data_IF_670426223458
#
_entry.id   IF_670426223458
#
_cell.length_a   1.000
_cell.length_b   1.000
_cell.length_c   1.000
_cell.angle_alpha   90.00
_cell.angle_beta   90.00
_cell.angle_gamma   90.00
#
_symmetry.space_group_name_H-M   'P 1'
#
loop_
_entity.id
_entity.type
_entity.pdbx_description
1 polymer ?
#
# COMPACT_ATOMS: atom_id res chain seq x y z
N UNK A 1 -39.06 -4.78 -0.59
CA UNK A 1 -39.69 -3.63 -0.29
C UNK A 1 -39.43 -2.57 -1.37
N UNK A 2 -40.27 -2.60 -2.67
CA UNK A 2 -39.93 -1.36 -3.73
C UNK A 2 -39.64 0.09 -2.60
N UNK A 3 -40.40 0.44 -1.61
CA UNK A 3 -39.58 1.69 -1.00
C UNK A 3 -38.32 1.57 -0.49
N UNK A 4 -37.60 0.68 -0.61
CA UNK A 4 -36.55 0.80 0.32
C UNK A 4 -35.31 0.67 -0.82
N UNK A 5 -36.16 0.67 -1.91
CA UNK A 5 -34.83 0.29 -3.18
C UNK A 5 -34.02 1.77 -3.36
N UNK A 6 -34.49 2.95 -3.07
CA UNK A 6 -33.15 3.72 -3.20
C UNK A 6 -32.59 3.98 -2.59
N UNK A 7 -32.92 3.87 -0.96
CA UNK A 7 -31.82 3.81 0.18
C UNK A 7 -30.84 2.30 0.21
N UNK A 8 -31.15 1.26 -0.52
CA UNK A 8 -30.21 0.42 -0.98
C UNK A 8 -29.38 0.63 -1.53
N UNK A 9 -29.82 1.40 -3.32
CA UNK A 9 -28.90 1.85 -4.03
C UNK A 9 -27.95 2.61 -3.47
N UNK A 10 -27.97 3.64 -2.91
CA UNK A 10 -27.41 4.87 -2.17
C UNK A 10 -26.69 4.06 -1.09
N UNK A 11 -26.99 3.39 -0.42
CA UNK A 11 -26.07 2.59 0.87
C UNK A 11 -25.03 1.81 -0.21
N UNK A 12 -25.61 0.46 -1.53
CA UNK A 12 -24.56 -0.05 -1.98
C UNK A 12 -23.34 0.99 -2.56
N UNK A 13 -23.28 2.28 -3.01
CA UNK A 13 -22.71 2.94 -3.41
C UNK A 13 -21.60 3.25 -2.68
N UNK A 14 -22.27 3.54 -1.18
CA UNK A 14 -21.15 4.02 0.03
C UNK A 14 -20.38 2.72 0.36
N UNK A 15 -21.32 1.64 0.32
CA UNK A 15 -20.03 0.11 0.42
C UNK A 15 -19.17 -0.19 -0.35
N UNK A 16 -19.56 0.44 -1.84
CA UNK A 16 -18.78 0.40 -2.70
C UNK A 16 -17.48 0.93 -3.20
N UNK A 17 -17.59 2.39 -2.48
CA UNK A 17 -16.30 3.39 -2.31
C UNK A 17 -15.96 3.39 -0.93
N UNK A 18 -16.30 2.63 0.32
CA UNK A 18 -15.82 2.91 1.21
C UNK A 18 -14.96 1.92 1.69
N UNK A 19 -14.24 1.38 2.66
CA UNK A 19 -13.33 0.58 3.19
C UNK A 19 -11.85 0.29 1.87
N UNK A 20 -12.14 -0.99 1.95
CA UNK A 20 -11.60 -1.62 0.40
C UNK A 20 -12.58 -1.14 -0.72
N UNK A 21 -12.40 -0.45 -2.06
CA UNK A 21 -13.45 -0.06 -2.98
C UNK A 21 -13.37 -1.23 -3.65
N UNK A 22 -15.08 -1.76 -4.38
CA UNK A 22 -14.96 -3.13 -4.81
C UNK A 22 -16.43 -2.99 -5.55
N UNK A 23 -17.15 -3.69 -6.61
CA UNK A 23 -18.11 -3.88 -7.17
C UNK A 23 -19.08 -4.21 -5.94
N UNK A 24 -20.53 -4.02 -5.83
CA UNK A 24 -21.81 -4.10 -5.39
C UNK A 24 -23.14 -4.72 -6.14
N UNK A 25 -23.06 -5.97 -5.79
CA UNK A 25 -24.18 -6.64 -6.54
C UNK A 25 -25.91 -6.26 -6.08
N UNK A 26 -26.37 -5.91 -6.98
CA UNK A 26 -27.97 -5.68 -6.24
C UNK A 26 -29.02 -6.58 -7.05
N UNK A 27 -29.43 -7.63 -6.04
CA UNK A 27 -30.46 -8.17 -6.78
C UNK A 27 -31.90 -7.74 -6.52
N UNK A 28 -32.86 -7.54 -8.04
CA UNK A 28 -33.63 -7.03 -7.58
C UNK A 28 -35.25 -8.15 -8.03
N UNK A 29 -35.74 -8.61 -7.39
CA UNK A 29 -36.65 -9.28 -8.00
C UNK A 29 -37.89 -8.86 -8.89
N UNK A 30 -38.34 -9.54 -9.27
CA UNK A 30 -39.13 -9.23 -10.38
C UNK A 30 -40.66 -8.17 -9.68
N UNK A 31 -40.70 -8.78 -8.79
CA UNK A 31 -42.11 -8.27 -7.83
C UNK A 31 -41.94 -7.37 -7.25
N UNK A 32 -40.92 -6.84 -7.10
CA UNK A 32 -40.14 -5.47 -6.45
C UNK A 32 -40.21 -4.76 -7.53
N UNK A 33 -39.62 -4.80 -9.08
CA UNK A 33 -39.39 -4.00 -9.95
C UNK A 33 -40.62 -3.51 -10.85
N UNK A 34 -41.71 -4.80 -10.25
CA UNK A 34 -43.30 -4.38 -10.87
C UNK A 34 -43.95 -3.99 -9.68
N UNK A 35 -43.43 -3.46 -8.55
CA UNK A 35 -43.95 -2.81 -7.33
C UNK A 35 -44.34 -1.20 -7.46
N UNK A 36 -45.16 -0.94 -6.75
CA UNK A 36 -45.55 0.67 -6.55
C UNK A 36 -44.95 0.64 -5.36
N UNK A 37 -44.23 2.46 -5.93
CA UNK A 37 -43.72 3.46 -4.78
C UNK A 37 -44.25 4.41 -4.06
N UNK A 38 -44.54 4.44 -3.05
CA UNK A 38 -45.34 5.27 -2.63
C UNK A 38 -44.62 6.13 -1.76
N UNK A 39 -43.46 5.66 -1.62
CA UNK A 39 -42.86 6.71 -0.67
C UNK A 39 -41.00 7.07 -1.44
N UNK A 40 -40.70 8.12 -1.38
CA UNK A 40 -39.04 8.04 -1.97
C UNK A 40 -38.27 8.31 -0.35
N UNK A 41 -37.40 7.19 0.11
CA UNK A 41 -36.27 7.36 0.92
C UNK A 41 -35.07 7.52 0.22
N UNK A 42 -34.39 8.21 0.97
CA UNK A 42 -33.00 7.80 0.36
C UNK A 42 -31.82 7.96 1.48
N UNK A 43 -32.26 8.26 2.48
CA UNK A 43 -31.38 7.22 4.08
C UNK A 43 -30.54 6.44 3.69
N UNK A 44 -29.59 6.49 4.46
CA UNK A 44 -28.68 5.19 4.30
C UNK A 44 -29.78 4.09 5.02
N UNK A 45 -29.26 2.62 4.80
CA UNK A 45 -29.55 1.68 5.38
C UNK A 45 -28.64 1.40 6.85
N UNK A 46 -28.62 1.08 7.39
CA UNK A 46 -27.72 0.28 8.92
C UNK A 46 -27.71 -1.13 8.27
N UNK A 47 -25.78 -1.55 7.83
CA UNK A 47 -25.56 -2.48 7.18
C UNK A 47 -24.77 -3.24 8.80
N UNK A 48 -25.04 -3.56 9.45
CA UNK A 48 -24.67 -4.69 10.56
C UNK A 48 -23.48 -5.61 9.83
N UNK A 49 -22.67 -5.46 10.81
CA UNK A 49 -20.88 -5.99 9.94
C UNK A 49 -20.06 -6.00 9.08
N UNK A 50 -20.74 -4.47 8.27
CA UNK A 50 -19.62 -3.75 7.26
C UNK A 50 -19.30 -2.15 8.36
N UNK A 51 -18.03 -2.51 8.91
CA UNK A 51 -17.62 -1.53 9.63
C UNK A 51 -16.24 -1.28 9.38
N UNK A 52 -15.80 -0.74 7.92
CA UNK A 52 -14.31 -0.92 7.72
C UNK A 52 -13.89 -0.22 9.15
N UNK A 53 -12.15 -0.52 9.30
CA UNK A 53 -10.95 -0.05 10.28
C UNK A 53 -10.42 1.12 9.74
N UNK A 54 -10.92 2.30 10.00
CA UNK A 54 -10.12 3.74 9.12
C UNK A 54 -8.81 3.89 9.93
N UNK A 55 -9.03 3.77 11.27
CA UNK A 55 -7.54 4.16 11.75
C UNK A 55 -6.99 2.86 12.85
N UNK A 56 -5.95 2.72 12.24
CA UNK A 56 -4.99 2.07 12.78
C UNK A 56 -4.91 1.90 14.15
N UNK A 57 -4.48 0.83 14.87
CA UNK A 57 -4.66 0.49 16.59
C UNK A 57 -3.50 1.09 16.97
N UNK A 58 -3.18 2.24 17.57
CA UNK A 58 -2.14 2.80 18.33
C UNK A 58 -0.97 2.25 18.95
N UNK A 59 -1.55 0.73 19.75
CA UNK A 59 -0.40 0.34 20.14
C UNK A 59 0.41 -0.69 19.14
N UNK A 60 -0.20 -1.23 17.87
CA UNK A 60 0.73 -1.61 16.71
C UNK A 60 1.52 -0.84 16.04
N UNK A 61 1.14 0.73 16.10
CA UNK A 61 2.02 1.48 15.42
C UNK A 61 2.80 2.01 16.24
N UNK A 62 2.83 2.02 17.72
CA UNK A 62 3.85 1.78 18.08
C UNK A 62 5.02 1.07 18.45
N UNK A 63 4.76 -0.72 18.39
CA UNK A 63 5.38 -1.15 17.69
C UNK A 63 6.18 -1.51 16.63
N UNK A 64 5.47 -0.88 15.46
CA UNK A 64 6.18 -0.22 14.26
C UNK A 64 7.40 0.62 14.45
N UNK A 65 6.72 1.72 15.01
CA UNK A 65 7.90 2.83 15.62
C UNK A 65 9.21 1.61 15.87
N UNK A 66 9.28 0.95 16.95
CA UNK A 66 9.93 0.17 17.62
C UNK A 66 10.83 -0.95 16.45
N UNK A 67 10.41 -1.37 15.40
CA UNK A 67 10.87 -2.12 15.04
C UNK A 67 11.53 -1.26 13.75
N UNK A 68 11.11 -0.52 13.63
CA UNK A 68 11.35 0.81 12.60
C UNK A 68 12.90 1.21 13.12
N UNK A 69 13.07 1.91 14.91
CA UNK A 69 14.25 1.90 15.50
C UNK A 69 15.12 1.07 15.12
N UNK A 70 15.00 -0.42 15.36
CA UNK A 70 15.95 -1.27 15.75
C UNK A 70 16.32 -1.96 14.12
N UNK A 71 15.49 -1.15 12.94
CA UNK A 71 16.34 -1.81 11.76
C UNK A 71 17.46 -1.00 11.02
N UNK A 72 18.26 -1.55 10.28
CA UNK A 72 19.55 -1.09 10.09
C UNK A 72 19.10 -0.98 8.63
N UNK A 73 18.48 -1.62 7.58
CA UNK A 73 17.56 -1.70 6.31
C UNK A 73 16.55 -1.72 6.08
N UNK A 74 16.13 -0.55 6.17
CA UNK A 74 14.14 -0.70 6.26
C UNK A 74 14.34 -0.61 4.86
N UNK A 75 12.96 -0.89 4.64
CA UNK A 75 12.40 -0.46 3.18
C UNK A 75 11.17 -0.26 3.00
N UNK A 76 10.29 0.38 2.33
CA UNK A 76 9.09 0.93 2.28
C UNK A 76 8.17 -0.07 0.47
N UNK A 77 7.64 -0.65 0.86
CA UNK A 77 6.16 -1.87 -0.19
C UNK A 77 5.10 -0.70 -0.49
N UNK A 78 5.53 -0.41 -1.35
CA UNK A 78 3.80 0.44 -1.80
C UNK A 78 3.23 -0.07 -2.19
N UNK A 79 2.13 -0.75 -2.32
CA UNK A 79 0.61 -0.91 -3.20
C UNK A 79 0.01 0.15 -3.36
N UNK A 80 -1.23 -0.42 -4.24
CA UNK A 80 -2.73 -0.02 -5.15
C UNK A 80 -3.16 0.85 -3.47
N UNK A 81 -2.86 0.64 -2.06
CA UNK A 81 -3.53 0.99 -1.20
C UNK A 81 -3.23 2.38 -0.67
N UNK A 82 -2.23 2.48 -1.15
CA UNK A 82 -1.28 4.06 -0.88
C UNK A 82 -2.30 5.01 -1.91
N UNK A 83 -2.17 4.89 -2.96
CA UNK A 83 -3.14 5.58 -4.39
C UNK A 83 -4.16 5.71 -3.90
N UNK A 84 -5.32 4.78 -3.19
CA UNK A 84 -6.15 4.78 -3.26
C UNK A 84 -6.94 5.34 -2.19
N UNK A 85 -5.78 5.46 -1.09
CA UNK A 85 -6.21 6.34 0.40
C UNK A 85 -5.60 7.54 0.20
N UNK A 86 -5.26 8.28 -1.47
CA UNK A 86 -4.24 9.60 -1.31
C UNK A 86 -3.26 9.52 -0.59
N UNK A 87 -2.42 8.51 0.12
CA UNK A 87 -1.37 8.51 0.73
C UNK A 87 -0.22 8.75 0.97
N UNK A 88 -0.02 9.33 -0.59
CA UNK A 88 1.37 9.68 -1.25
C UNK A 88 2.51 10.80 -0.38
N UNK A 89 1.78 11.50 0.13
CA UNK A 89 2.42 12.51 0.87
C UNK A 89 3.22 11.77 2.37
N UNK A 90 2.14 11.46 2.48
CA UNK A 90 2.51 10.63 3.99
C UNK A 90 3.15 9.31 3.96
N UNK A 91 3.26 9.04 2.46
CA UNK A 91 4.64 7.90 2.53
C UNK A 91 5.41 8.43 1.97
N UNK A 92 5.98 9.51 1.10
CA UNK A 92 7.16 10.17 0.78
C UNK A 92 7.96 10.67 2.89
N UNK A 93 6.83 11.83 3.13
CA UNK A 93 7.38 11.97 4.77
C UNK A 93 7.68 10.93 5.23
N UNK A 94 7.20 9.90 5.71
CA UNK A 94 7.79 8.92 6.02
C UNK A 94 9.00 7.91 5.55
N UNK A 95 9.08 8.18 4.36
CA UNK A 95 10.66 7.28 3.59
C UNK A 95 11.79 8.48 4.09
N UNK A 96 11.82 9.57 3.84
CA UNK A 96 12.29 10.43 4.37
C UNK A 96 13.04 10.79 5.84
N UNK A 97 11.61 10.63 6.42
CA UNK A 97 12.03 10.53 8.05
C UNK A 97 12.88 9.26 8.71
N UNK A 98 12.81 8.28 8.12
CA UNK A 98 13.16 6.65 8.60
C UNK A 98 14.34 6.57 7.44
N UNK A 99 15.12 6.98 6.49
CA UNK A 99 15.99 6.86 5.69
C UNK A 99 15.69 5.00 5.17
N UNK A 100 14.28 5.05 4.54
CA UNK A 100 13.95 3.67 3.74
C UNK A 100 13.22 4.01 2.38
N UNK A 101 14.60 3.81 1.43
CA UNK A 101 13.49 3.64 0.04
C UNK A 101 12.55 3.08 -0.25
N UNK A 102 11.49 3.25 -1.13
CA UNK A 102 10.44 3.32 -1.78
C UNK A 102 10.37 2.20 -2.83
N UNK A 103 9.93 1.00 -2.81
CA UNK A 103 9.50 0.20 -4.06
C UNK A 103 8.27 0.33 -4.45
N UNK A 104 7.60 -0.06 -5.34
CA UNK A 104 6.48 -0.34 -6.17
C UNK A 104 5.41 -1.42 -6.33
N UNK A 105 4.50 -1.78 -5.84
CA UNK A 105 3.87 -2.75 -7.01
C UNK A 105 3.58 -2.29 -8.07
N UNK A 106 2.66 -3.24 -9.17
CA UNK A 106 2.78 -2.92 -10.37
C UNK A 106 1.60 -1.73 -10.09
N UNK A 107 0.50 -1.88 -9.27
CA UNK A 107 -0.35 -0.93 -9.09
C UNK A 107 -0.45 0.26 -8.26
N UNK A 108 0.96 -0.01 -7.29
CA UNK A 108 1.44 0.86 -6.26
C UNK A 108 1.90 2.06 -7.51
N UNK A 109 2.40 2.13 -8.95
CA UNK A 109 3.37 2.79 -9.65
C UNK A 109 2.38 4.15 -9.36
N UNK A 110 3.30 5.31 -9.11
CA UNK A 110 2.52 6.76 -8.54
C UNK A 110 2.48 6.77 -7.25
N UNK A 111 2.55 5.81 -6.74
CA UNK A 111 2.67 6.25 -5.01
C UNK A 111 3.71 7.20 -4.33
N UNK A 112 4.56 6.65 -5.12
CA UNK A 112 6.24 8.22 -5.49
C UNK A 112 6.28 8.57 -6.89
N UNK A 113 6.90 9.47 -6.58
CA UNK A 113 7.82 10.01 -7.96
C UNK A 113 8.88 9.45 -7.99
N UNK A 114 9.27 8.38 -9.22
CA UNK A 114 10.11 7.72 -10.19
C UNK A 114 11.79 8.25 -10.06
N UNK A 115 11.27 10.00 -10.42
CA UNK A 115 12.59 10.55 -10.50
C UNK A 115 13.28 11.11 -8.87
N UNK A 116 12.11 10.59 -7.63
CA UNK A 116 12.83 10.77 -6.29
C UNK A 116 13.66 10.17 -5.82
N UNK A 117 15.17 10.60 -5.37
CA UNK A 117 16.43 9.42 -5.14
C UNK A 117 15.34 8.22 -4.43
N UNK A 118 14.53 8.22 -3.21
CA UNK A 118 13.91 7.71 -2.27
C UNK A 118 13.01 6.08 -3.41
N UNK A 119 12.60 6.75 -4.65
CA UNK A 119 11.89 5.59 -5.44
C UNK A 119 12.89 4.30 -6.05
N UNK A 120 13.07 3.11 -5.60
CA UNK A 120 13.54 1.96 -6.13
C UNK A 120 13.45 1.85 -7.53
N UNK A 121 11.48 2.02 -7.62
CA UNK A 121 11.07 1.40 -8.79
C UNK A 121 10.37 0.51 -8.27
N UNK A 122 9.65 -0.37 -9.47
CA UNK A 122 8.98 -1.73 -9.42
C UNK A 122 9.59 -2.56 -8.80
N UNK A 123 8.65 -3.59 -7.80
CA UNK A 123 9.64 -4.75 -7.49
C UNK A 123 8.73 -6.00 -8.33
N UNK A 124 9.25 -7.06 -8.50
CA UNK A 124 8.68 -8.09 -8.91
C UNK A 124 9.34 -8.82 -10.50
N UNK A 125 8.57 -9.60 -10.75
CA UNK A 125 9.03 -10.37 -12.65
C UNK A 125 9.22 -9.39 -12.91
N UNK A 126 8.58 -8.08 -13.22
CA UNK A 126 9.32 -6.93 -14.50
C UNK A 126 9.53 -6.24 -13.68
N UNK A 127 10.19 -6.17 -12.48
CA UNK A 127 10.74 -5.49 -11.89
C UNK A 127 11.96 -5.00 -11.93
N UNK A 128 12.43 -3.74 -11.08
CA UNK A 128 14.08 -2.96 -11.16
C UNK A 128 14.97 -4.08 -10.77
N UNK A 129 16.04 -4.31 -11.24
CA UNK A 129 16.92 -4.90 -10.94
C UNK A 129 17.19 -4.65 -9.21
N UNK A 130 17.81 -3.49 -8.76
CA UNK A 130 17.77 -2.81 -7.92
C UNK A 130 16.34 -3.11 -7.07
N UNK A 131 15.17 -3.13 -7.29
CA UNK A 131 14.54 -3.62 -6.07
C UNK A 131 14.38 -4.65 -5.62
N UNK A 132 14.26 -5.42 -6.59
CA UNK A 132 14.51 -7.20 -6.56
C UNK A 132 15.52 -7.55 -5.51
N UNK A 133 16.56 -6.86 -5.54
CA UNK A 133 18.00 -7.04 -4.99
C UNK A 133 17.99 -6.86 -3.63
N UNK A 134 17.25 -5.59 -3.50
CA UNK A 134 17.79 -4.82 -2.70
C UNK A 134 15.98 -5.13 -1.23
N UNK A 135 15.21 -5.72 -1.77
CA UNK A 135 13.96 -6.22 -0.91
C UNK A 135 15.00 -7.99 -0.35
N UNK A 136 15.49 -8.39 -1.14
CA UNK A 136 16.11 -9.74 0.21
C UNK A 136 17.63 -9.24 0.88
N UNK A 137 18.09 -8.08 0.69
CA UNK A 137 19.40 -7.62 1.65
C UNK A 137 18.67 -6.91 2.79
N UNK A 138 17.00 -6.54 2.61
CA UNK A 138 16.24 -5.74 3.58
C UNK A 138 16.25 -6.31 5.39
N UNK A 139 16.21 -5.65 6.43
CA UNK A 139 16.45 -6.15 7.41
C UNK A 139 14.60 -6.19 7.98
N UNK A 140 14.15 -5.14 7.51
CA UNK A 140 12.78 -4.39 7.49
C UNK A 140 11.93 -4.19 6.64
N UNK A 141 10.76 -4.45 6.06
CA UNK A 141 9.42 -4.48 5.05
C UNK A 141 8.64 -3.55 5.80
N UNK A 142 8.21 -2.40 5.56
CA UNK A 142 7.29 -1.86 5.69
C UNK A 142 6.15 -2.08 4.98
N UNK A 143 5.44 -2.29 4.37
CA UNK A 143 4.06 -2.73 3.17
C UNK A 143 2.66 -2.28 3.73
N UNK A 144 2.72 -1.38 2.77
CA UNK A 144 1.29 -0.43 2.38
C UNK A 144 0.34 -0.77 1.41
N UNK A 145 -0.84 -1.42 1.64
CA UNK A 145 -1.88 -1.21 0.48
C UNK A 145 -1.52 -2.87 -0.07
N UNK A 146 -0.74 -3.57 -0.19
CA UNK A 146 -0.03 -4.29 -1.03
C UNK A 146 -0.65 -5.88 -0.64
N UNK A 147 -1.32 -6.52 -1.42
CA UNK A 147 -1.84 -7.95 -1.27
C UNK A 147 -0.41 -9.35 -1.61
N UNK A 148 0.55 -8.84 -1.74
CA UNK A 148 1.98 -9.61 -1.99
C UNK A 148 1.63 -11.01 -3.20
N UNK A 149 1.09 -10.27 -4.31
CA UNK A 149 0.38 -11.00 -5.54
C UNK A 149 2.13 -11.97 -5.59
N UNK A 150 1.98 -13.04 -6.18
CA UNK A 150 3.04 -13.89 -7.03
C UNK A 150 4.25 -13.04 -7.87
N UNK A 151 2.98 -12.29 -8.40
CA UNK A 151 4.08 -11.12 -9.45
C UNK A 151 4.35 -10.41 -9.06
N UNK A 152 4.75 -9.96 -7.59
CA UNK A 152 5.55 -8.67 -6.91
C UNK A 152 6.44 -9.84 -5.94
N UNK A 153 5.90 -11.06 -5.52
CA UNK A 153 7.20 -12.13 -4.39
C UNK A 153 8.05 -12.85 -5.29
N UNK A 154 7.49 -13.68 -6.59
CA UNK A 154 8.19 -14.55 -6.71
C UNK A 154 7.59 -15.57 -6.36
N UNK A 155 8.68 -16.63 -5.75
CA UNK A 155 8.58 -17.91 -4.94
C UNK A 155 8.55 -17.51 -3.87
N UNK A 156 7.68 -17.44 -3.14
CA UNK A 156 7.45 -17.27 -1.41
C UNK A 156 8.55 -17.98 -0.47
N UNK A 157 8.99 -19.02 -0.52
CA UNK A 157 9.77 -19.16 0.38
C UNK A 157 11.11 -18.66 0.13
N UNK A 158 11.30 -17.82 -0.62
CA UNK A 158 12.92 -17.17 -0.70
C UNK A 158 12.66 -15.85 -0.83
N UNK A 159 11.64 -15.22 -0.49
CA UNK A 159 10.82 -14.10 -0.68
C UNK A 159 11.39 -13.08 0.76
N UNK A 160 12.26 -12.40 0.56
CA UNK A 160 12.51 -11.43 2.04
C UNK A 160 13.12 -12.10 2.96
N UNK A 161 14.09 -12.81 3.00
CA UNK A 161 14.34 -14.36 4.19
C UNK A 161 14.87 -13.81 5.65
N UNK A 162 15.28 -12.88 5.44
CA UNK A 162 15.94 -11.98 6.53
C UNK A 162 15.07 -10.87 7.32
N UNK A 163 14.02 -10.39 6.40
CA UNK A 163 13.26 -9.33 7.10
C UNK A 163 12.02 -9.86 7.46
N UNK A 164 12.02 -8.31 8.86
CA UNK A 164 10.55 -8.31 9.40
C UNK A 164 9.29 -7.88 8.50
N UNK A 165 8.60 -8.02 8.75
CA UNK A 165 7.00 -7.50 7.72
C UNK A 165 6.38 -6.95 8.56
N UNK A 166 6.37 -5.52 8.50
CA UNK A 166 5.11 -4.85 9.06
C UNK A 166 3.97 -4.36 7.54
N UNK A 167 2.69 -5.02 8.14
CA UNK A 167 1.90 -5.00 6.64
C UNK A 167 1.00 -4.05 7.49
N UNK A 168 0.40 -3.20 6.54
CA UNK A 168 -0.69 -2.01 6.69
C UNK A 168 -1.52 -2.09 5.69
N UNK A 169 -2.96 -2.60 5.80
CA UNK A 169 -3.87 -2.80 4.72
C UNK A 169 -5.49 -2.47 5.57
N UNK A 170 -5.94 -1.42 4.68
CA UNK A 170 -7.42 -1.62 5.48
C UNK A 170 -8.21 -2.81 5.52
N UNK A 171 -8.24 -4.09 4.30
CA UNK A 171 -8.60 -5.59 4.31
C UNK A 171 -7.58 -6.38 4.85
N UNK A 172 -8.20 -6.91 6.50
CA UNK A 172 -7.91 -7.51 7.13
C UNK A 172 -7.99 -8.92 6.79
N UNK A 173 -8.75 -9.16 5.48
CA UNK A 173 -8.08 -10.64 4.91
C UNK A 173 -6.77 -10.68 4.47
N UNK A 174 -6.36 -9.35 3.49
CA UNK A 174 -5.24 -9.46 3.05
C UNK A 174 -3.94 -9.78 3.78
N UNK A 175 -4.19 -9.68 4.97
CA UNK A 175 -2.92 -9.51 6.11
C UNK A 175 -2.82 -10.82 6.52
N UNK A 176 -1.35 -11.44 6.53
CA UNK A 176 -0.90 -12.77 6.24
C UNK A 176 -1.30 -13.25 5.29
N UNK A 177 -2.20 -13.36 4.68
CA UNK A 177 -2.40 -14.50 3.86
C UNK A 177 -1.42 -15.29 2.59
N UNK A 178 -0.91 -14.12 2.02
CA UNK A 178 0.33 -14.71 1.09
C UNK A 178 1.82 -14.84 1.68
N UNK A 179 2.10 -13.84 2.82
CA UNK A 179 3.35 -14.02 3.19
C UNK A 179 3.33 -13.57 4.51
N UNK A 180 3.89 -14.26 5.33
CA UNK A 180 3.96 -14.40 7.06
C UNK A 180 4.54 -12.38 7.38
N UNK A 181 3.78 -12.01 8.37
CA UNK A 181 3.75 -11.04 9.08
C UNK A 181 3.82 -11.18 10.24
N UNK A 182 4.91 -10.31 10.93
CA UNK A 182 5.26 -9.85 11.95
C UNK A 182 4.72 -8.87 12.83
N UNK A 183 4.02 -7.35 11.93
CA UNK A 183 3.30 -6.80 12.51
C UNK A 183 1.90 -6.33 12.02
N UNK A 184 1.02 -7.04 12.00
CA UNK A 184 0.01 -6.76 10.96
C UNK A 184 -0.93 -5.03 11.93
N UNK A 185 -1.20 -4.05 11.26
CA UNK A 185 -1.78 -2.97 11.25
C UNK A 185 -3.02 -2.45 10.48
N UNK A 186 -4.09 -3.34 10.75
CA UNK A 186 -5.40 -3.03 9.86
C UNK A 186 -5.44 -1.49 10.66
N UNK A 187 -5.89 -0.93 9.17
CA UNK A 187 -6.45 0.96 9.02
C UNK A 187 -5.97 1.25 7.52
N UNK A 188 -6.79 2.41 7.01
CA UNK A 188 -6.21 3.66 5.91
C UNK A 188 -5.22 3.70 6.04
N UNK A 189 -4.63 3.86 5.31
CA UNK A 189 -2.91 3.37 5.02
C UNK A 189 -2.94 5.01 5.16
N UNK A 190 -3.29 6.31 4.50
CA UNK A 190 -3.42 7.44 5.43
C UNK A 190 -3.37 7.76 6.26
N UNK A 191 -4.41 7.44 6.97
CA UNK A 191 -4.62 7.48 8.63
C UNK A 191 -3.21 6.41 9.83
N UNK A 192 -2.69 5.49 9.02
CA UNK A 192 -2.13 4.78 9.57
C UNK A 192 -0.56 5.37 9.44
N UNK A 193 -0.33 5.83 8.19
CA UNK A 193 0.98 6.78 7.93
C UNK A 193 1.27 8.19 8.62
N UNK A 194 0.07 8.90 8.88
CA UNK A 194 0.09 10.08 9.66
C UNK A 194 0.51 9.65 11.04
N UNK A 195 0.02 8.58 11.60
CA UNK A 195 -0.07 8.44 13.04
C UNK A 195 1.57 7.69 12.80
N UNK A 196 2.13 7.12 11.97
CA UNK A 196 3.37 6.22 12.27
C UNK A 196 4.65 7.97 12.36
N UNK A 197 4.29 8.98 10.93
CA UNK A 197 4.79 10.03 10.93
C UNK A 197 4.66 11.25 12.53
N UNK A 198 3.70 10.99 13.02
CA UNK A 198 3.81 11.44 14.52
C UNK A 198 4.52 10.98 15.72
N UNK A 199 4.32 10.06 16.11
CA UNK A 199 5.35 8.85 16.43
C UNK A 199 6.70 8.72 16.52
N UNK A 200 6.86 9.00 14.90
CA UNK A 200 8.52 8.87 14.48
C UNK A 200 8.90 10.60 14.55
N UNK A 201 8.16 11.68 15.03
CA UNK A 201 8.59 12.58 14.78
C UNK A 201 9.95 13.38 15.28
N UNK A 202 10.15 12.63 16.50
CA UNK A 202 11.55 13.11 17.24
C UNK A 202 12.45 11.96 16.79
N UNK A 203 12.20 11.00 16.01
CA UNK A 203 13.19 9.97 15.49
C UNK A 203 14.19 10.45 14.74
N UNK A 204 15.86 10.10 15.32
CA UNK A 204 16.69 9.99 14.53
C UNK A 204 17.28 8.72 13.71
N UNK A 205 17.03 8.90 12.40
CA UNK A 205 17.58 7.69 11.67
C UNK A 205 19.19 7.17 12.04
N UNK A 206 19.58 6.00 12.48
CA UNK A 206 20.79 5.14 12.54
C UNK A 206 21.23 5.38 11.19
N UNK A 207 22.52 5.62 11.98
CA UNK A 207 23.83 5.38 10.89
C UNK A 207 23.91 4.30 9.64
N UNK A 208 23.55 3.16 9.81
CA UNK A 208 23.18 2.11 9.55
C UNK A 208 22.10 2.07 8.03
N UNK A 209 21.26 2.72 8.70
CA UNK A 209 19.97 3.19 7.76
C UNK A 209 20.28 4.37 6.43
N UNK A 210 20.66 5.24 6.70
CA UNK A 210 21.66 6.40 6.63
C UNK A 210 22.50 6.15 5.01
N UNK A 211 23.37 4.97 5.69
CA UNK A 211 24.44 3.67 4.33
C UNK A 211 23.64 3.31 3.73
N UNK A 212 22.95 2.57 3.92
CA UNK A 212 22.15 1.53 3.30
C UNK A 212 21.19 2.67 2.35
N UNK A 213 20.38 3.56 2.68
CA UNK A 213 19.55 4.23 1.54
C UNK A 213 20.63 4.93 0.27
N UNK A 214 21.62 5.40 0.89
CA UNK A 214 22.70 5.77 0.25
C UNK A 214 23.42 4.78 -1.05
N UNK A 215 23.73 3.50 -0.07
CA UNK A 215 23.82 2.45 -1.12
C UNK A 215 22.80 2.22 -2.23
N UNK A 216 21.89 2.35 -1.84
CA UNK A 216 20.54 1.98 -2.83
C UNK A 216 20.28 3.48 -4.03
N UNK A 217 20.70 4.69 -3.67
CA UNK A 217 20.55 5.52 -4.44
C UNK A 217 21.49 5.68 -5.47
N UNK A 218 22.87 4.80 -4.77
CA UNK A 218 24.30 4.89 -5.82
C UNK A 218 24.01 3.67 -6.74
N UNK A 219 23.67 2.09 -6.60
CA UNK A 219 22.84 1.42 -7.50
C UNK A 219 21.73 1.34 -8.52
N UNK A 220 20.53 2.61 -7.81
CA UNK A 220 19.99 3.28 -8.44
C UNK A 220 20.73 3.49 -10.06
N UNK A 221 21.55 4.77 -9.81
CA UNK A 221 22.21 5.09 -10.76
C UNK A 221 22.36 4.27 -11.70
N UNK A 222 23.19 3.39 -11.23
CA UNK A 222 24.05 2.53 -12.22
C UNK A 222 22.85 1.37 -13.39
N UNK A 223 21.83 0.92 -12.60
CA UNK A 223 20.82 0.41 -12.85
C UNK A 223 19.85 1.13 -13.94
N UNK A 224 19.89 2.21 -13.91
CA UNK A 224 18.87 3.55 -14.93
C UNK A 224 19.98 3.54 -16.07
N UNK A 225 19.98 3.18 -16.97
CA UNK A 225 20.94 3.60 -18.30
C UNK A 225 20.28 5.08 -18.43
N UNK A 226 20.84 6.22 -18.87
CA UNK A 226 20.70 7.55 -19.21
C UNK A 226 19.87 7.17 -20.49
N UNK A 227 18.93 7.19 -20.45
CA UNK A 227 18.35 7.07 -21.90
C UNK A 227 18.41 8.59 -22.62
N UNK A 228 19.50 8.75 -23.37
CA UNK A 228 19.10 9.73 -24.23
C UNK A 228 17.92 9.93 -25.54
N UNK A 229 17.63 11.18 -25.65
CA UNK A 229 16.80 10.87 -26.43
C UNK A 229 17.15 11.53 -28.15
N UNK A 230 18.45 11.40 -28.29
CA UNK A 230 18.82 12.03 -29.38
C UNK A 230 18.72 10.77 -30.49
N UNK A 231 18.31 9.80 -30.48
CA UNK A 231 18.43 8.81 -31.27
C UNK A 231 16.88 8.64 -31.64
N UNK A 232 16.68 9.32 -33.11
CA UNK A 232 15.36 9.14 -33.78
C UNK A 232 15.78 8.37 -35.04
N UNK A 233 14.88 7.25 -35.26
CA UNK A 233 13.27 6.88 -34.73
C UNK A 233 14.25 5.99 -33.01
N UNK A 234 13.33 6.09 -32.39
CA UNK A 234 13.62 5.53 -30.76
C UNK A 234 13.25 3.97 -31.19
N UNK A 235 14.07 2.81 -31.08
CA UNK A 235 14.26 1.79 -30.88
C UNK A 235 14.37 1.44 -29.80
N UNK A 236 13.59 0.15 -29.58
CA UNK A 236 13.50 -0.76 -28.57
C UNK A 236 14.78 -1.08 -27.81
N UNK A 237 15.22 -0.93 -26.83
CA UNK A 237 16.19 -1.48 -26.17
C UNK A 237 15.95 -3.02 -26.01
N UNK A 238 17.17 -3.96 -26.93
CA UNK A 238 17.04 -5.30 -26.73
C UNK A 238 17.59 -5.82 -24.99
#
# INVERSE_FOLDING_TARGET
DPNIMTSIVKTSFEIAESGRPGPVLIDVPKEIQEGELDSFDDSLISTPGYNPTLKGNIKQVRKARDLIRESKKPIILAGAGVILANASQELKELSYLINAPVMTSLLGKGAIDETDDMALGMLGMHGRKVANDSINESDLIIAVGIRFSDRATGRLDSFAPNSKIIHIDIDPAEIGKNVDVDLPIVGDAKNVLSSLNNVLKDYESNEDAKKWVKLLIERKKECFPRVTYDDIPLKPKS
#
